data_IF_942940969880
#
_entry.id   IF_942940969880
#
_cell.length_a   1.000
_cell.length_b   1.000
_cell.length_c   1.000
_cell.angle_alpha   90.00
_cell.angle_beta   90.00
_cell.angle_gamma   90.00
#
_symmetry.space_group_name_H-M   'P 1'
#
loop_
_entity.id
_entity.type
_entity.pdbx_description
1 polymer ?
#
# COMPACT_ATOMS: atom_id res chain seq x y z
N UNK A 1 -91.74 10.84 -4.19
CA UNK A 1 -90.38 10.88 -3.20
C UNK A 1 -90.01 10.02 -4.13
N UNK A 2 -88.79 10.30 -4.26
CA UNK A 2 -87.77 9.83 -5.47
C UNK A 2 -86.43 9.61 -4.96
N UNK A 3 -85.88 8.13 -4.43
CA UNK A 3 -84.87 7.75 -4.04
C UNK A 3 -83.69 8.02 -5.12
N UNK A 4 -82.51 8.77 -4.28
CA UNK A 4 -81.40 8.96 -5.08
C UNK A 4 -80.28 7.94 -4.45
N UNK A 5 -80.00 6.56 -5.59
CA UNK A 5 -79.22 6.26 -5.57
C UNK A 5 -77.59 6.18 -5.17
N UNK A 6 -76.77 6.55 -4.31
CA UNK A 6 -74.87 6.65 -4.24
C UNK A 6 -74.28 5.86 -4.76
N UNK A 7 -73.67 6.07 -5.40
CA UNK A 7 -72.30 4.68 -6.30
C UNK A 7 -71.26 5.38 -5.47
N UNK A 8 -71.08 4.50 -4.58
CA UNK A 8 -69.69 4.18 -4.30
C UNK A 8 -68.49 4.33 -5.39
N UNK A 9 -67.60 4.88 -6.25
CA UNK A 9 -66.51 3.89 -6.97
C UNK A 9 -65.38 3.71 -6.31
N UNK A 10 -64.89 2.41 -5.68
CA UNK A 10 -63.66 1.89 -5.32
C UNK A 10 -63.28 2.44 -5.67
N UNK A 11 -61.90 3.16 -5.88
CA UNK A 11 -60.33 2.91 -6.32
C UNK A 11 -59.64 2.23 -5.76
N UNK A 12 -59.35 1.16 -6.29
CA UNK A 12 -58.06 0.20 -6.18
C UNK A 12 -56.79 1.27 -6.74
N UNK A 13 -56.47 0.74 -5.54
CA UNK A 13 -54.83 1.35 -5.59
C UNK A 13 -54.06 -0.23 -6.03
N UNK A 14 -53.43 -0.19 -7.02
CA UNK A 14 -52.14 -0.89 -7.25
C UNK A 14 -51.10 -0.64 -6.77
N UNK A 15 -50.07 -0.84 -5.44
CA UNK A 15 -49.07 -1.23 -5.11
C UNK A 15 -48.18 -1.50 -5.54
N UNK A 16 -47.30 -1.05 -6.84
CA UNK A 16 -46.11 -1.63 -7.38
C UNK A 16 -45.45 -1.97 -6.38
N UNK A 17 -45.32 -2.97 -5.86
CA UNK A 17 -43.71 -3.66 -5.10
C UNK A 17 -42.54 -3.03 -6.38
N UNK A 18 -41.93 -2.57 -6.46
CA UNK A 18 -40.74 -2.38 -7.27
C UNK A 18 -39.53 -3.54 -6.33
N UNK A 19 -38.81 -4.26 -6.80
CA UNK A 19 -37.87 -4.77 -5.88
C UNK A 19 -36.60 -4.24 -5.74
N UNK A 20 -36.65 -3.81 -4.61
CA UNK A 20 -34.90 -2.97 -4.44
C UNK A 20 -33.80 -3.92 -4.87
N UNK A 21 -33.33 -4.35 -5.90
CA UNK A 21 -32.31 -4.87 -5.72
C UNK A 21 -30.92 -4.22 -5.47
N UNK A 22 -30.77 -5.21 -4.30
CA UNK A 22 -29.64 -4.61 -3.48
C UNK A 22 -28.89 -5.62 -4.28
N UNK A 23 -28.03 -4.18 -4.51
CA UNK A 23 -26.46 -4.39 -5.36
C UNK A 23 -25.90 -5.19 -4.13
N UNK A 24 -25.66 -6.65 -3.76
CA UNK A 24 -25.04 -7.35 -2.93
C UNK A 24 -23.42 -6.42 -3.19
N UNK A 25 -23.10 -6.10 -2.42
CA UNK A 25 -21.15 -5.36 -2.56
C UNK A 25 -20.67 -5.77 -2.62
N UNK A 26 -19.81 -6.58 -3.84
CA UNK A 26 -18.80 -7.90 -3.78
C UNK A 26 -18.07 -7.74 -3.09
N UNK A 27 -18.01 -8.25 -1.92
CA UNK A 27 -17.08 -8.50 -0.88
C UNK A 27 -15.15 -8.33 -1.97
N UNK A 28 -14.61 -7.67 -1.71
CA UNK A 28 -13.65 -7.87 -1.85
C UNK A 28 -12.65 -9.03 -1.68
N UNK A 29 -12.22 -9.77 -2.70
CA UNK A 29 -11.42 -10.56 -2.57
C UNK A 29 -9.64 -11.13 -1.27
N UNK A 30 -9.88 -9.21 -1.06
CA UNK A 30 -9.06 -9.26 0.28
C UNK A 30 -9.33 -9.66 1.48
N UNK A 31 -8.94 -10.51 2.52
CA UNK A 31 -9.44 -10.89 3.98
C UNK A 31 -9.37 -9.66 4.73
N UNK A 32 -10.02 -9.46 5.65
CA UNK A 32 -9.47 -8.27 7.08
C UNK A 32 -9.48 -9.43 7.80
N UNK A 33 -7.77 -8.53 8.22
CA UNK A 33 -7.11 -8.74 9.78
C UNK A 33 -7.06 -7.59 10.55
N UNK A 34 -6.23 -8.25 11.29
CA UNK A 34 -6.16 -7.10 12.92
C UNK A 34 -4.64 -7.70 12.92
N UNK A 35 -3.62 -6.74 13.58
CA UNK A 35 -2.81 -7.00 14.44
C UNK A 35 -2.69 -6.68 15.62
N UNK A 36 -2.48 -7.26 16.53
CA UNK A 36 -3.04 -6.66 18.02
C UNK A 36 -1.31 -6.76 18.53
N UNK A 37 -0.93 -5.15 19.00
CA UNK A 37 0.00 -5.09 19.89
C UNK A 37 -0.31 -5.07 21.20
N UNK A 38 0.45 -4.61 22.03
CA UNK A 38 0.68 -4.53 23.74
C UNK A 38 -0.32 -3.05 24.07
N UNK A 39 -0.33 -2.35 22.68
CA UNK A 39 -0.69 -0.85 22.60
C UNK A 39 -1.53 -0.15 21.85
N UNK A 40 -1.47 -1.08 20.85
CA UNK A 40 -2.65 -0.55 19.90
C UNK A 40 -2.62 -1.80 18.87
N UNK A 41 -3.84 -1.64 17.83
CA UNK A 41 -4.04 -2.06 16.86
C UNK A 41 -4.19 -1.50 15.16
N UNK A 42 -3.66 -2.75 14.25
CA UNK A 42 -3.06 -2.26 13.21
C UNK A 42 -3.84 -3.31 12.41
N UNK A 43 -5.17 -2.84 11.80
CA UNK A 43 -6.16 -3.20 10.40
C UNK A 43 -5.12 -3.50 9.20
N UNK A 44 -5.50 -4.69 9.08
CA UNK A 44 -4.81 -5.33 7.54
C UNK A 44 -5.70 -5.74 6.57
N UNK A 45 -5.19 -5.40 5.62
CA UNK A 45 -5.87 -6.72 4.04
C UNK A 45 -4.96 -7.78 3.67
N UNK A 46 -5.40 -8.82 3.35
CA UNK A 46 -4.90 -10.05 2.82
C UNK A 46 -5.43 -10.51 1.99
N UNK A 47 -4.49 -10.42 0.74
CA UNK A 47 -5.14 -11.23 -0.62
C UNK A 47 -4.02 -12.52 -0.52
N UNK A 48 -4.64 -13.63 -0.46
CA UNK A 48 -3.80 -15.19 -0.88
C UNK A 48 -3.80 -15.49 -2.14
N UNK A 49 -2.74 -16.11 -2.71
CA UNK A 49 -2.95 -16.73 -4.58
C UNK A 49 -3.97 -17.52 -4.39
N UNK A 50 -4.46 -17.55 -5.63
CA UNK A 50 -5.69 -18.48 -6.41
C UNK A 50 -6.09 -19.49 -5.73
N UNK A 51 -5.35 -20.35 -5.80
CA UNK A 51 -4.93 -21.68 -5.26
C UNK A 51 -4.42 -22.48 -3.77
N UNK A 52 -4.56 -21.14 -2.99
CA UNK A 52 -3.71 -21.15 -1.27
C UNK A 52 -3.94 -22.43 -1.25
N UNK A 53 -2.99 -23.25 -1.12
CA UNK A 53 -2.34 -24.44 -0.02
C UNK A 53 -1.28 -23.92 1.39
N UNK A 54 -1.51 -23.92 2.54
CA UNK A 54 -1.13 -24.04 3.27
C UNK A 54 0.05 -24.37 3.59
N UNK A 55 0.46 -25.54 2.73
CA UNK A 55 1.89 -27.02 2.95
C UNK A 55 2.83 -26.66 1.91
N UNK A 56 2.39 -25.25 0.57
CA UNK A 56 3.25 -24.68 0.09
C UNK A 56 4.07 -23.11 0.78
N UNK A 57 4.77 -23.23 0.00
CA UNK A 57 5.01 -21.33 0.36
C UNK A 57 5.01 -20.36 -1.14
N UNK A 58 4.51 -19.11 0.05
CA UNK A 58 4.59 -18.48 -1.07
C UNK A 58 5.55 -16.83 -0.78
N UNK A 59 5.61 -16.10 -1.64
CA UNK A 59 6.05 -14.63 -1.58
C UNK A 59 5.07 -13.74 -1.04
N UNK A 60 6.01 -12.85 0.13
CA UNK A 60 5.40 -12.14 0.55
C UNK A 60 5.14 -10.67 0.05
N UNK A 61 4.18 -10.09 -0.10
CA UNK A 61 4.26 -8.36 -0.58
C UNK A 61 3.51 -7.78 0.25
N UNK A 62 4.51 -6.77 0.85
CA UNK A 62 3.74 -5.92 2.20
C UNK A 62 3.73 -4.39 1.19
N UNK A 63 2.80 -3.92 0.92
CA UNK A 63 1.78 -2.34 0.57
C UNK A 63 1.83 -1.13 1.08
N UNK A 64 2.20 -0.51 1.22
CA UNK A 64 1.90 1.09 2.21
C UNK A 64 1.23 1.69 1.19
N UNK A 65 0.34 2.16 1.87
CA UNK A 65 -0.90 3.52 1.43
C UNK A 65 -0.48 4.43 1.83
N UNK A 66 0.05 5.75 1.01
CA UNK A 66 -0.10 7.52 1.06
C UNK A 66 -1.19 7.62 2.38
N UNK A 67 -0.93 8.90 2.63
CA UNK A 67 -1.82 9.68 3.89
C UNK A 67 -3.15 10.03 3.58
N UNK A 68 -3.50 9.90 2.31
CA UNK A 68 -5.35 9.92 2.36
C UNK A 68 -5.99 8.67 2.92
N UNK A 69 -5.00 7.56 2.88
CA UNK A 69 -5.20 6.58 3.58
C UNK A 69 -5.52 5.66 4.65
N UNK A 70 -5.46 6.57 5.43
CA UNK A 70 -4.81 6.48 6.66
C UNK A 70 -6.59 6.63 7.39
N UNK A 71 -6.33 5.42 8.41
CA UNK A 71 -7.89 5.14 9.26
C UNK A 71 -7.58 4.13 9.67
N UNK A 72 -9.16 3.07 10.65
CA UNK A 72 -9.43 1.98 11.21
C UNK A 72 -10.35 1.69 10.51
N UNK A 73 -11.10 1.96 9.15
CA UNK A 73 -12.14 1.31 8.47
C UNK A 73 -12.01 -0.03 8.30
N UNK A 74 -10.35 -0.19 8.18
CA UNK A 74 -10.00 -1.36 6.89
C UNK A 74 -10.36 -1.44 5.82
N UNK A 75 -10.65 -0.37 4.63
CA UNK A 75 -10.80 -0.33 3.58
C UNK A 75 -10.06 0.56 2.91
N UNK A 76 -10.07 1.68 2.87
CA UNK A 76 -9.34 2.95 2.49
C UNK A 76 -7.84 2.58 2.47
N UNK A 77 -6.84 1.13 2.64
CA UNK A 77 -5.56 1.17 2.25
C UNK A 77 -5.97 0.47 0.91
N UNK A 78 -7.09 -0.16 0.67
CA UNK A 78 -6.88 -1.00 -0.37
C UNK A 78 -7.43 0.13 -2.23
N UNK A 79 -7.18 1.50 -2.23
CA UNK A 79 -7.56 2.90 -2.59
C UNK A 79 -6.24 2.16 -4.18
N UNK A 80 -5.36 2.42 -3.66
CA UNK A 80 -4.13 2.05 -4.69
C UNK A 80 -3.49 0.66 -5.09
N UNK A 81 -3.72 0.14 -6.47
CA UNK A 81 -2.52 -0.70 -6.41
C UNK A 81 -3.07 -2.35 -5.75
N UNK A 82 -4.24 -2.17 -5.49
CA UNK A 82 -5.18 -3.69 -5.43
C UNK A 82 -5.73 -4.28 -7.01
N UNK A 83 -5.69 -3.45 -8.06
CA UNK A 83 -6.45 -3.53 -9.42
C UNK A 83 -4.93 -4.65 -9.88
N UNK A 84 -3.54 -4.45 -9.84
CA UNK A 84 -2.44 -5.32 -10.14
C UNK A 84 -2.48 -6.99 -9.27
N UNK A 85 -2.48 -6.72 -8.31
CA UNK A 85 -2.60 -8.15 -7.91
C UNK A 85 -3.96 -8.74 -7.55
N UNK A 86 -4.97 -8.28 -8.20
CA UNK A 86 -6.47 -8.81 -8.07
C UNK A 86 -6.08 -9.30 -9.72
N UNK A 87 -5.32 -9.27 -10.04
CA UNK A 87 -5.24 -9.15 -11.98
C UNK A 87 -4.77 -11.17 -12.05
N UNK A 88 -6.01 -11.80 -12.72
CA UNK A 88 -5.68 -13.22 -12.46
C UNK A 88 -4.41 -13.74 -13.33
N UNK A 89 -3.89 -13.19 -14.26
CA UNK A 89 -2.27 -13.15 -15.01
C UNK A 89 -1.49 -13.22 -13.89
N UNK A 90 -1.24 -11.96 -13.27
CA UNK A 90 -0.10 -11.85 -12.14
C UNK A 90 -0.48 -12.50 -11.18
N UNK A 91 -2.28 -13.44 -10.65
CA UNK A 91 -1.94 -14.35 -9.72
C UNK A 91 -1.38 -15.27 -10.14
N UNK A 92 -1.91 -15.88 -11.37
CA UNK A 92 -1.40 -17.26 -12.08
C UNK A 92 0.28 -17.13 -11.89
N UNK A 93 0.79 -16.16 -12.11
CA UNK A 93 2.21 -16.04 -12.83
C UNK A 93 2.99 -16.01 -11.67
N UNK A 94 2.80 -14.74 -11.41
CA UNK A 94 3.26 -14.47 -9.55
C UNK A 94 2.64 -15.15 -8.21
N UNK A 95 2.39 -16.12 -8.11
CA UNK A 95 1.52 -16.35 -6.60
C UNK A 95 2.04 -15.72 -5.34
N UNK A 96 1.10 -14.86 -5.00
CA UNK A 96 2.05 -13.86 -3.63
C UNK A 96 0.84 -14.09 -2.51
N UNK A 97 1.23 -13.99 -1.06
CA UNK A 97 0.12 -13.13 -0.24
C UNK A 97 0.45 -11.77 -0.06
N UNK A 98 -0.43 -11.02 -0.36
CA UNK A 98 -0.25 -9.45 -0.58
C UNK A 98 -1.05 -9.09 0.55
N UNK A 99 -0.29 -7.94 1.33
CA UNK A 99 -1.11 -7.16 2.87
C UNK A 99 -0.63 -5.89 2.55
N UNK A 100 -2.25 -5.18 3.11
CA UNK A 100 -1.87 -3.75 2.97
C UNK A 100 -2.23 -3.36 3.89
N UNK A 101 -1.54 -3.39 5.53
CA UNK A 101 -1.80 -2.86 6.30
C UNK A 101 -2.21 -0.98 6.27
N UNK A 102 -3.37 -1.02 7.82
CA UNK A 102 -3.75 0.53 7.39
C UNK A 102 -2.92 1.07 8.86
N UNK A 103 -2.31 2.37 8.34
CA UNK A 103 -1.31 3.24 9.55
C UNK A 103 -3.22 4.11 9.50
N UNK A 104 -2.83 4.25 11.38
CA UNK A 104 -3.83 4.96 12.04
C UNK A 104 -3.89 6.27 11.60
N UNK A 105 -4.85 7.43 11.91
CA UNK A 105 -5.39 8.61 11.30
C UNK A 105 -4.00 9.47 11.58
N UNK A 106 -3.85 9.56 12.77
CA UNK A 106 -2.62 10.54 13.72
C UNK A 106 -1.36 9.64 13.32
N UNK A 107 -1.42 8.28 12.35
CA UNK A 107 -0.14 7.99 11.78
C UNK A 107 0.51 7.96 11.06
N UNK A 108 2.28 7.92 11.00
CA UNK A 108 3.11 7.87 9.90
C UNK A 108 3.84 6.95 9.47
N UNK A 109 4.35 6.51 8.41
CA UNK A 109 4.74 5.28 8.12
C UNK A 109 6.50 5.36 8.88
N UNK A 110 6.83 6.72 8.64
CA UNK A 110 8.33 7.11 9.14
C UNK A 110 8.03 7.86 10.02
N UNK A 111 9.24 8.27 10.43
CA UNK A 111 9.76 9.97 11.37
C UNK A 111 9.72 10.55 10.87
N UNK A 112 9.63 11.04 9.71
CA UNK A 112 9.38 12.17 9.23
C UNK A 112 8.86 13.03 9.88
N UNK A 113 9.44 14.59 9.92
CA UNK A 113 8.56 15.68 10.00
C UNK A 113 8.03 16.64 8.85
N UNK A 114 6.46 16.66 8.95
CA UNK A 114 5.98 17.08 8.01
C UNK A 114 5.45 18.03 8.61
N UNK A 115 5.54 19.59 7.50
CA UNK A 115 4.69 20.84 7.75
C UNK A 115 4.04 21.45 6.55
N UNK A 116 2.91 22.22 6.72
CA UNK A 116 2.55 22.79 6.07
C UNK A 116 2.51 24.06 5.85
N UNK A 117 3.02 25.01 5.08
CA UNK A 117 3.48 26.41 4.87
C UNK A 117 1.50 27.33 4.37
N UNK A 118 0.92 28.21 5.00
CA UNK A 118 0.43 29.06 4.92
C UNK A 118 -0.22 29.43 3.33
N UNK A 119 0.25 28.86 2.07
CA UNK A 119 -0.20 28.64 0.79
C UNK A 119 -0.32 26.65 0.73
N UNK A 120 -0.47 26.14 1.28
CA UNK A 120 -0.75 24.62 1.49
C UNK A 120 0.33 23.73 1.19
N UNK A 121 1.51 24.41 0.20
CA UNK A 121 2.67 23.52 0.38
C UNK A 121 3.53 22.57 0.95
N UNK A 122 3.65 21.22 1.19
CA UNK A 122 3.97 20.49 2.21
C UNK A 122 5.65 20.20 2.07
N UNK A 123 6.30 20.56 3.40
CA UNK A 123 7.86 20.16 2.91
C UNK A 123 7.91 19.32 3.98
N UNK A 124 9.06 18.49 3.98
CA UNK A 124 9.24 17.25 3.98
C UNK A 124 10.87 16.98 4.91
N UNK A 125 11.24 17.16 6.43
CA UNK A 125 12.22 16.73 7.22
C UNK A 125 12.49 15.27 7.85
N UNK A 126 13.23 14.70 6.56
CA UNK A 126 13.68 13.15 7.23
C UNK A 126 14.57 13.47 7.94
N UNK A 127 14.59 12.60 9.13
CA UNK A 127 15.05 12.23 10.06
C UNK A 127 16.78 11.36 9.63
N UNK A 128 17.64 11.46 10.33
CA UNK A 128 18.68 10.41 10.30
C UNK A 128 18.02 9.24 11.39
N UNK A 129 18.53 7.92 11.28
CA UNK A 129 18.10 7.31 12.20
C UNK A 129 16.87 7.77 13.14
N UNK A 130 16.52 7.50 14.48
CA UNK A 130 15.37 8.03 15.67
C UNK A 130 14.86 6.47 15.52
N UNK A 131 13.75 6.70 16.25
CA UNK A 131 12.92 5.42 17.08
C UNK A 131 11.93 5.13 16.07
N UNK A 132 11.10 4.19 16.00
CA UNK A 132 10.11 4.39 14.84
C UNK A 132 8.94 4.52 15.66
N UNK A 133 7.76 5.51 14.82
CA UNK A 133 6.70 5.57 15.12
C UNK A 133 5.88 4.34 15.29
N UNK A 134 4.79 4.92 16.44
CA UNK A 134 4.12 3.83 16.82
C UNK A 134 3.52 2.73 15.59
N UNK A 135 2.99 3.46 14.85
CA UNK A 135 2.41 2.76 13.26
C UNK A 135 3.36 1.77 12.74
N UNK A 136 5.01 2.11 12.94
CA UNK A 136 5.93 1.10 12.16
C UNK A 136 6.62 -0.04 13.02
N UNK A 137 6.10 0.29 14.48
CA UNK A 137 6.11 -0.60 15.22
C UNK A 137 5.23 -1.54 15.06
N UNK A 138 4.28 -1.23 15.09
CA UNK A 138 2.91 -2.39 14.33
C UNK A 138 3.13 -2.58 13.74
N UNK A 139 3.99 -2.10 12.25
CA UNK A 139 4.21 -3.01 11.11
C UNK A 139 5.47 -4.15 11.20
N UNK A 140 6.52 -3.48 11.75
CA UNK A 140 7.63 -4.41 12.49
C UNK A 140 6.89 -6.04 12.97
N UNK A 141 5.85 -5.46 14.23
CA UNK A 141 5.02 -6.53 14.70
C UNK A 141 4.52 -7.58 13.63
N UNK A 142 3.64 -7.29 12.54
CA UNK A 142 2.60 -7.63 11.92
C UNK A 142 3.75 -8.12 10.88
N UNK A 143 4.73 -7.91 10.24
CA UNK A 143 5.93 -8.40 9.45
C UNK A 143 6.41 -9.64 10.33
N UNK A 144 6.75 -9.74 11.54
CA UNK A 144 7.18 -10.78 12.78
C UNK A 144 6.17 -11.83 12.37
N UNK A 145 4.74 -11.32 12.59
CA UNK A 145 3.68 -12.28 12.90
C UNK A 145 3.71 -13.26 11.57
N UNK A 146 3.85 -12.41 10.53
CA UNK A 146 3.62 -13.26 8.63
C UNK A 146 4.63 -13.88 8.71
N UNK A 147 5.74 -13.68 8.73
CA UNK A 147 7.27 -14.44 8.94
C UNK A 147 7.46 -15.60 9.34
N UNK A 148 6.42 -15.63 10.31
CA UNK A 148 5.98 -16.77 11.66
C UNK A 148 5.44 -17.95 10.61
N UNK A 149 4.85 -17.73 9.75
CA UNK A 149 3.58 -18.47 8.96
C UNK A 149 4.69 -19.60 8.66
N UNK A 150 3.95 -21.26 8.05
CA UNK A 150 5.24 -21.72 7.31
C UNK A 150 4.76 -21.68 6.18
N UNK A 151 3.99 -21.19 5.04
CA UNK A 151 3.21 -21.03 4.06
C UNK A 151 4.00 -19.59 3.41
N UNK A 152 4.75 -18.88 4.38
CA UNK A 152 5.74 -17.66 3.72
C UNK A 152 7.05 -18.09 3.34
N UNK A 153 7.72 -18.11 2.02
CA UNK A 153 8.75 -17.91 1.86
C UNK A 153 9.62 -16.97 2.13
N UNK A 154 10.24 -17.06 3.42
CA UNK A 154 11.37 -15.78 3.65
C UNK A 154 12.50 -15.46 2.86
N UNK A 155 12.89 -15.86 1.70
CA UNK A 155 13.52 -15.86 0.87
C UNK A 155 12.90 -14.90 -0.05
N UNK A 156 12.14 -14.54 -0.40
CA UNK A 156 10.80 -13.75 -1.65
C UNK A 156 9.73 -12.63 0.10
N UNK A 157 10.38 -11.79 0.19
CA UNK A 157 9.98 -11.07 0.82
C UNK A 157 9.67 -9.53 0.31
N UNK A 158 8.60 -9.15 0.20
CA UNK A 158 9.42 -7.57 -1.19
C UNK A 158 8.35 -6.60 0.17
N UNK A 159 8.46 -5.55 -0.39
CA UNK A 159 7.31 -4.47 0.56
C UNK A 159 7.68 -3.03 -0.53
N UNK A 160 6.97 -2.08 -0.42
CA UNK A 160 6.97 -1.18 -0.96
C UNK A 160 5.42 -0.14 -0.99
N UNK A 161 5.56 1.01 -1.26
CA UNK A 161 4.11 1.78 -1.52
C UNK A 161 4.41 2.85 -1.65
N UNK A 162 3.43 4.02 -1.42
CA UNK A 162 3.27 5.43 -2.07
C UNK A 162 3.17 6.24 -1.23
N UNK A 163 4.10 7.66 -1.74
CA UNK A 163 3.58 9.01 -1.06
C UNK A 163 4.45 8.87 0.24
N UNK A 164 3.54 8.82 1.20
CA UNK A 164 3.85 8.58 2.76
C UNK A 164 4.35 6.86 3.22
N UNK A 165 3.56 6.08 1.78
CA UNK A 165 4.16 4.40 2.25
C UNK A 165 4.97 4.53 1.13
N UNK A 166 6.21 5.43 0.50
CA UNK A 166 7.27 5.31 -0.08
C UNK A 166 8.55 5.48 0.65
N UNK A 167 7.98 6.84 1.58
CA UNK A 167 8.80 7.29 2.94
C UNK A 167 8.71 5.74 3.68
N UNK A 168 8.06 5.39 4.26
CA UNK A 168 7.85 4.43 5.13
C UNK A 168 8.46 2.97 4.42
N UNK A 169 8.49 2.79 2.97
CA UNK A 169 9.59 1.80 2.65
C UNK A 169 10.81 1.95 2.65
N UNK A 170 11.21 2.83 2.33
CA UNK A 170 13.04 3.01 3.06
C UNK A 170 12.94 3.76 4.58
N UNK A 171 12.08 3.67 5.80
CA UNK A 171 12.28 3.27 6.89
C UNK A 171 12.33 2.36 7.38
N UNK A 172 11.54 1.25 7.15
CA UNK A 172 11.41 0.00 7.17
C UNK A 172 12.76 -0.99 6.52
N UNK A 173 13.10 -0.52 5.72
CA UNK A 173 14.43 -0.98 4.89
C UNK A 173 15.66 -0.73 5.66
N UNK A 174 15.61 0.20 6.16
CA UNK A 174 16.64 1.07 7.91
C UNK A 174 16.43 -0.10 8.97
N UNK A 175 15.43 0.06 8.97
CA UNK A 175 15.39 -1.11 10.12
C UNK A 175 15.44 -2.68 10.14
N UNK A 176 14.85 -3.12 9.25
CA UNK A 176 14.95 -4.51 8.39
C UNK A 176 15.55 -4.88 7.22
N UNK A 177 17.32 -4.58 7.18
CA UNK A 177 17.52 -4.41 5.67
C UNK A 177 17.80 -6.31 5.57
N UNK A 178 17.87 -6.87 6.38
CA UNK A 178 18.02 -8.52 6.25
C UNK A 178 16.59 -9.00 5.61
N UNK A 179 15.55 -8.46 5.72
CA UNK A 179 14.17 -9.27 5.47
C UNK A 179 14.25 -9.28 3.75
N UNK A 180 14.27 -7.98 3.42
CA UNK A 180 13.33 -8.20 1.81
C UNK A 180 14.36 -8.55 1.03
N UNK A 181 14.20 -9.25 -0.37
CA UNK A 181 14.80 -9.74 -1.36
C UNK A 181 14.87 -8.32 -2.22
N UNK A 182 13.53 -7.29 -2.34
CA UNK A 182 13.32 -6.49 -3.23
C UNK A 182 12.45 -5.68 -2.73
N UNK A 183 12.43 -4.35 -2.78
CA UNK A 183 12.02 -3.06 -2.18
C UNK A 183 11.15 -2.45 -3.63
N UNK A 184 9.94 -1.48 -3.63
CA UNK A 184 9.91 -0.69 -4.58
C UNK A 184 9.06 0.29 -3.94
N UNK A 185 10.02 2.30 -4.42
CA UNK A 185 9.32 3.37 -3.36
C UNK A 185 8.96 4.32 -4.58
N UNK A 186 7.48 4.39 -4.58
CA UNK A 186 7.00 5.60 -5.07
C UNK A 186 6.34 6.78 -4.51
N UNK A 187 7.13 7.83 -5.55
CA UNK A 187 7.07 9.55 -4.54
C UNK A 187 7.36 9.98 -3.11
N UNK A 188 8.64 8.81 -2.76
CA UNK A 188 9.34 8.75 -1.35
C UNK A 188 10.18 9.51 -1.59
N UNK A 189 11.16 9.86 -0.09
CA UNK A 189 11.81 10.32 0.16
C UNK A 189 12.72 9.65 1.77
N UNK A 190 13.52 9.78 1.92
CA UNK A 190 14.17 9.35 3.55
C UNK A 190 15.48 10.22 3.22
N UNK A 191 16.10 10.27 4.58
CA UNK A 191 17.30 11.30 4.89
C UNK A 191 18.54 9.97 4.20
N UNK A 192 19.35 10.55 3.32
CA UNK A 192 20.15 10.26 2.69
C UNK A 192 21.60 9.64 3.04
N UNK A 193 21.78 9.61 4.71
CA UNK A 193 22.66 8.94 5.77
C UNK A 193 22.10 7.84 5.55
N UNK A 194 20.84 7.61 5.81
CA UNK A 194 20.36 6.01 5.87
C UNK A 194 20.51 5.24 5.00
N UNK A 195 20.99 5.38 3.53
CA UNK A 195 21.05 5.22 2.80
C UNK A 195 21.79 3.94 2.92
N UNK A 196 23.17 3.83 3.26
CA UNK A 196 24.29 3.00 3.50
C UNK A 196 23.68 1.63 4.18
N UNK A 197 22.85 1.78 5.20
CA UNK A 197 22.21 0.82 5.77
C UNK A 197 21.66 -0.22 4.56
N UNK A 198 20.62 -0.07 3.78
CA UNK A 198 20.18 -1.25 3.06
C UNK A 198 20.76 -0.82 1.16
N UNK A 199 21.41 -0.10 1.48
CA UNK A 199 21.75 0.19 -0.41
C UNK A 199 22.41 -0.80 -1.45
N UNK A 200 23.32 -1.82 -0.74
CA UNK A 200 23.39 -3.01 -0.56
C UNK A 200 23.25 -4.33 -0.55
N UNK A 201 22.03 -3.93 0.13
CA UNK A 201 21.52 -5.41 0.72
C UNK A 201 19.93 -5.68 0.14
N UNK A 202 19.37 -4.61 -0.42
CA UNK A 202 18.07 -4.39 -0.63
C UNK A 202 17.99 -3.53 -2.03
N UNK A 203 17.84 -4.62 -3.49
CA UNK A 203 17.45 -4.14 -4.82
C UNK A 203 16.20 -3.02 -4.55
N UNK A 204 16.33 -2.03 -5.31
CA UNK A 204 15.58 -1.32 -4.96
C UNK A 204 14.83 -0.43 -5.94
N UNK A 205 13.32 -0.14 -6.88
CA UNK A 205 12.71 0.20 -7.76
C UNK A 205 12.15 1.49 -7.52
N UNK A 206 12.83 2.98 -7.66
CA UNK A 206 12.08 4.14 -6.88
C UNK A 206 11.40 4.34 -8.48
N UNK A 207 10.52 5.44 -7.88
CA UNK A 207 9.21 5.82 -9.13
C UNK A 207 9.06 7.57 -8.62
N UNK A 208 9.14 8.31 -9.49
CA UNK A 208 8.42 9.60 -9.27
C UNK A 208 7.71 10.16 -10.94
N UNK A 209 6.96 11.16 -10.49
CA UNK A 209 6.33 11.77 -11.34
C UNK A 209 7.49 13.42 -11.35
N UNK A 210 7.89 13.47 -12.51
CA UNK A 210 8.47 14.90 -12.84
C UNK A 210 7.71 16.34 -12.04
N UNK A 211 6.32 16.43 -12.21
CA UNK A 211 5.84 17.59 -12.48
C UNK A 211 4.86 17.49 -10.52
N UNK A 212 5.39 16.51 -10.15
CA UNK A 212 5.36 16.07 -8.48
C UNK A 212 5.23 17.16 -7.95
N UNK A 213 3.89 18.28 -7.40
CA UNK A 213 4.27 19.10 -6.94
C UNK A 213 3.74 19.12 -4.86
N UNK A 214 3.66 17.94 -4.59
CA UNK A 214 3.50 17.92 -3.35
C UNK A 214 4.47 17.00 -2.47
N UNK A 215 5.28 15.81 -3.60
CA UNK A 215 6.77 15.41 -2.94
C UNK A 215 7.58 15.91 -4.19
N UNK A 216 8.39 16.63 -4.08
CA UNK A 216 9.15 16.73 -5.08
C UNK A 216 10.25 16.07 -5.43
N UNK A 217 10.26 15.68 -6.42
CA UNK A 217 11.30 14.72 -7.13
C UNK A 217 12.31 14.53 -6.70
N UNK A 218 12.94 15.80 -6.58
CA UNK A 218 14.42 15.78 -5.55
C UNK A 218 14.74 15.10 -4.66
N UNK A 219 13.33 14.83 -3.73
CA UNK A 219 13.28 13.38 -2.93
C UNK A 219 14.28 12.35 -3.16
N UNK A 220 13.54 11.68 -4.72
CA UNK A 220 13.62 10.37 -4.76
C UNK A 220 15.26 10.40 -5.66
N UNK A 221 16.04 11.69 -6.78
CA UNK A 221 16.97 12.00 -7.12
C UNK A 221 17.90 11.65 -5.69
N UNK A 222 18.03 12.40 -4.68
CA UNK A 222 18.42 12.33 -4.09
C UNK A 222 18.98 11.22 -3.20
N UNK A 223 18.13 10.41 -3.00
CA UNK A 223 18.11 8.94 -2.44
C UNK A 223 18.28 8.31 -3.55
N UNK A 224 18.19 8.23 -5.18
CA UNK A 224 18.54 7.49 -5.89
C UNK A 224 20.93 7.40 -5.56
N UNK A 225 20.66 9.09 -5.74
CA UNK A 225 21.89 9.07 -5.64
C UNK A 225 23.04 8.83 -4.57
N UNK A 226 22.54 8.98 -3.22
CA UNK A 226 22.85 8.11 -1.83
C UNK A 226 22.77 6.80 -2.03
N UNK A 227 22.36 6.06 -2.54
CA UNK A 227 22.50 4.79 -2.56
C UNK A 227 22.92 4.53 -3.49
N UNK A 228 23.67 4.85 -4.86
CA UNK A 228 24.56 5.02 -5.55
C UNK A 228 25.97 5.03 -5.07
N UNK A 229 25.88 6.28 -4.19
CA UNK A 229 27.18 6.52 -3.47
C UNK A 229 28.27 5.86 -2.17
N UNK A 230 26.57 4.66 -1.94
CA UNK A 230 26.48 4.01 -0.44
C UNK A 230 27.43 2.71 -1.47
N UNK A 231 27.24 2.56 -2.65
CA UNK A 231 27.30 0.89 -3.06
C UNK A 231 26.41 0.23 -4.38
N UNK A 232 25.00 0.97 -3.79
CA UNK A 232 23.85 -0.08 -4.40
C UNK A 232 23.67 0.56 -5.81
N UNK A 233 22.19 -0.34 -6.59
CA UNK A 233 22.32 0.03 -7.64
C UNK A 233 20.85 0.33 -8.04
N UNK A 234 20.36 0.86 -7.48
CA UNK A 234 18.70 1.23 -7.67
C UNK A 234 18.28 1.14 -9.14
N UNK A 235 16.91 1.14 -9.59
CA UNK A 235 16.27 1.32 -10.55
C UNK A 235 15.63 2.56 -10.06
N UNK A 236 15.74 3.51 -11.05
CA UNK A 236 14.36 4.21 -11.25
C UNK A 236 14.24 4.64 -12.27
N UNK A 237 12.97 5.60 -11.85
CA UNK A 237 12.04 5.45 -13.60
C UNK A 237 11.09 6.98 -13.27
N UNK A 238 11.60 7.88 -13.97
CA UNK A 238 10.98 9.34 -13.67
C UNK A 238 10.33 9.59 -14.70
N UNK A 239 8.68 9.52 -14.74
CA UNK A 239 7.67 9.93 -15.83
C UNK A 239 7.46 11.24 -16.10
N UNK A 240 7.66 11.65 -16.50
CA UNK A 240 7.76 13.44 -17.18
C UNK A 240 6.52 13.80 -17.22
N UNK A 241 5.43 13.35 -17.41
CA UNK A 241 4.23 13.89 -17.48
C UNK A 241 3.27 13.78 -15.94
N UNK A 242 3.34 12.64 -15.35
CA UNK A 242 3.05 12.78 -13.97
C UNK A 242 3.21 13.56 -12.83
N UNK A 243 2.10 13.59 -12.12
CA UNK A 243 2.44 14.42 -10.98
C UNK A 243 2.53 13.46 -9.42
N UNK A 244 1.74 13.85 -9.02
CA UNK A 244 2.10 13.10 -7.56
C UNK A 244 1.58 11.63 -7.42
N UNK A 245 0.28 11.42 -8.46
CA UNK A 245 0.06 10.02 -8.82
C UNK A 245 0.60 9.34 -9.67
N UNK A 246 2.15 8.96 -9.53
CA UNK A 246 2.63 8.21 -10.49
C UNK A 246 2.59 6.93 -10.06
N UNK A 247 1.94 6.55 -9.22
CA UNK A 247 2.19 4.94 -8.59
C UNK A 247 0.81 4.48 -9.74
N UNK A 248 -0.04 5.66 -10.80
CA UNK A 248 -0.80 4.54 -11.47
C UNK A 248 0.12 3.93 -12.40
N UNK A 249 1.00 4.60 -12.89
CA UNK A 249 1.51 4.23 -14.13
C UNK A 249 2.80 3.00 -13.19
N UNK A 250 3.47 3.35 -12.59
CA UNK A 250 4.33 2.24 -11.46
C UNK A 250 3.55 1.39 -11.11
N UNK A 251 1.82 1.20 -10.96
CA UNK A 251 1.71 -0.30 -10.69
C UNK A 251 1.13 -0.98 -12.38
N UNK A 252 1.25 -0.24 -13.48
CA UNK A 252 0.83 -0.66 -14.78
C UNK A 252 2.00 -1.05 -15.46
N UNK A 253 3.20 -0.55 -14.27
CA UNK A 253 4.95 -0.52 -15.61
C UNK A 253 4.63 -1.69 -15.74
N UNK A 254 5.28 -2.14 -17.13
CA UNK A 254 5.62 -3.26 -17.85
C UNK A 254 6.66 -4.20 -17.01
N UNK A 255 6.70 -5.35 -16.45
CA UNK A 255 7.96 -5.90 -16.03
C UNK A 255 7.89 -5.44 -14.53
N UNK A 256 7.25 -5.21 -13.97
CA UNK A 256 7.32 -4.57 -12.12
C UNK A 256 7.11 -5.80 -11.68
N UNK A 257 6.16 -6.45 -11.97
CA UNK A 257 6.34 -8.37 -10.84
C UNK A 257 7.54 -8.74 -11.36
N UNK A 258 7.42 -9.05 -12.94
CA UNK A 258 8.68 -9.59 -13.19
C UNK A 258 9.75 -9.64 -12.36
N UNK A 259 10.31 -7.78 -12.35
CA UNK A 259 11.19 -7.48 -11.79
C UNK A 259 11.63 -8.19 -9.93
N UNK A 260 10.02 -7.48 -9.24
CA UNK A 260 10.19 -7.94 -8.14
C UNK A 260 10.73 -9.51 -7.95
N UNK A 261 10.08 -10.31 -8.91
CA UNK A 261 10.54 -11.60 -8.47
C UNK A 261 11.52 -12.25 -8.96
N UNK A 262 12.38 -12.06 -9.66
CA UNK A 262 13.63 -12.25 -10.34
C UNK A 262 14.58 -11.99 -9.06
N UNK A 263 14.00 -11.38 -7.63
CA UNK A 263 15.01 -11.04 -6.20
C UNK A 263 14.33 -12.06 -5.62
N UNK A 264 15.23 -12.99 -5.14
CA UNK A 264 15.78 -13.58 -3.82
C UNK A 264 16.40 -13.26 -2.66
N UNK A 265 16.79 -13.87 -2.01
CA UNK A 265 17.93 -13.86 -0.57
C UNK A 265 18.27 -15.23 -0.55
#
# INVERSE_FOLDING_TARGET
MTAAKLFVKSALILCLSIPLLSRAQQESPFDRGTYISKKDTMPYRILFPLDFDATKKYALIIVLHGAGERGNDNEAQLKYGPKLFLNDTTRIKYPAIVVYPQCPKNGWWSNTKVSQDSAGHYSFQFVEGGEPTTAMQDLLGLLSQLLEKPYVNKHRVYVGGLSMGGMGTFEILRRRPDVFAAAFAMCGGDNTLNAKIYAKKVPLWIFHGEKDNVVSPDHSIVMVNAIRAAGGNPKFTLYPNDGHNCWDDAFAEPGFMAWLFSHKK
#
